data_IF_778233310573
#
_entry.id   IF_778233310573
#
_cell.length_a   1.000
_cell.length_b   1.000
_cell.length_c   1.000
_cell.angle_alpha   90.00
_cell.angle_beta   90.00
_cell.angle_gamma   90.00
#
_symmetry.space_group_name_H-M   'P 1'
#
loop_
_entity.id
_entity.type
_entity.pdbx_description
1 polymer ?
#
# COMPACT_ATOMS: atom_id res chain seq x y z
N UNK A 1 -44.53 38.01 111.03
CA UNK A 1 -44.32 37.08 110.59
C UNK A 1 -43.54 37.71 109.76
N UNK A 2 -42.58 36.50 108.85
CA UNK A 2 -41.46 36.56 108.04
C UNK A 2 -42.03 35.80 106.94
N UNK A 3 -41.58 36.42 105.50
CA UNK A 3 -41.72 35.62 104.36
C UNK A 3 -40.66 34.06 103.99
N UNK A 4 -41.22 32.99 103.66
CA UNK A 4 -40.33 31.67 103.81
C UNK A 4 -39.21 31.88 102.92
N UNK A 5 -39.54 31.95 101.67
CA UNK A 5 -38.00 32.38 101.04
C UNK A 5 -37.10 33.00 100.81
N UNK A 6 -37.43 34.09 101.98
CA UNK A 6 -36.67 35.47 101.47
C UNK A 6 -36.17 36.02 103.18
N UNK A 7 -37.15 35.71 104.17
CA UNK A 7 -36.88 35.68 105.43
C UNK A 7 -37.39 37.25 105.61
N UNK A 8 -38.51 37.55 104.72
CA UNK A 8 -38.58 39.44 104.76
C UNK A 8 -39.81 39.44 105.68
N UNK A 9 -39.81 40.77 106.47
CA UNK A 9 -40.79 40.97 107.70
C UNK A 9 -42.19 41.71 106.70
N UNK A 10 -43.19 40.74 107.56
CA UNK A 10 -44.56 41.18 107.17
C UNK A 10 -45.25 41.75 108.04
N UNK A 11 -46.08 42.66 107.78
CA UNK A 11 -46.91 43.83 108.55
C UNK A 11 -48.05 43.24 109.39
N UNK A 12 -48.08 42.61 110.49
CA UNK A 12 -49.07 42.37 111.60
C UNK A 12 -50.28 43.60 111.13
N UNK A 13 -51.39 42.25 111.13
CA UNK A 13 -52.85 42.88 110.43
C UNK A 13 -53.79 42.71 111.41
N UNK A 14 -53.41 41.92 112.98
CA UNK A 14 -54.33 41.55 113.42
C UNK A 14 -55.04 42.15 114.81
N UNK A 15 -54.38 43.81 114.60
CA UNK A 15 -54.82 44.49 115.75
C UNK A 15 -55.44 46.23 115.21
N UNK A 16 -56.54 46.08 115.55
CA UNK A 16 -57.48 47.45 114.48
C UNK A 16 -57.75 48.65 115.42
N UNK A 17 -56.55 49.59 115.61
CA UNK A 17 -56.69 50.81 115.58
C UNK A 17 -55.12 51.70 115.41
N UNK A 18 -54.69 52.48 114.18
CA UNK A 18 -53.63 53.27 114.23
C UNK A 18 -52.30 52.59 114.41
N UNK A 19 -51.96 51.59 113.86
CA UNK A 19 -51.16 50.89 113.69
C UNK A 19 -50.11 51.63 112.50
N UNK A 20 -48.86 52.40 113.41
CA UNK A 20 -47.77 53.36 113.15
C UNK A 20 -46.81 52.45 112.28
N UNK A 21 -47.03 52.82 110.77
CA UNK A 21 -46.17 52.12 109.71
C UNK A 21 -44.98 52.46 110.20
N UNK A 22 -44.14 51.40 110.74
CA UNK A 22 -42.70 51.56 110.73
C UNK A 22 -41.44 51.16 109.52
N UNK A 23 -41.42 52.25 108.61
CA UNK A 23 -40.69 52.30 107.43
C UNK A 23 -39.64 51.42 107.27
N UNK A 24 -38.31 51.88 108.78
CA UNK A 24 -37.32 51.18 109.08
C UNK A 24 -37.84 49.15 109.06
N UNK A 25 -38.45 49.04 109.63
CA UNK A 25 -38.83 47.75 110.08
C UNK A 25 -39.17 47.08 108.84
N UNK A 26 -40.01 47.26 107.97
CA UNK A 26 -41.06 46.80 106.98
C UNK A 26 -40.36 47.43 105.38
N UNK A 27 -39.81 48.27 104.75
CA UNK A 27 -39.56 48.66 103.47
C UNK A 27 -37.48 48.54 103.82
N UNK A 28 -37.57 49.37 104.61
CA UNK A 28 -35.28 49.57 104.70
C UNK A 28 -34.92 48.32 104.95
N UNK A 29 -35.44 47.22 106.30
CA UNK A 29 -34.45 46.23 106.59
C UNK A 29 -34.96 45.19 105.95
N UNK A 30 -36.29 45.21 104.92
CA UNK A 30 -36.38 44.20 103.65
C UNK A 30 -35.40 44.87 102.60
N UNK A 31 -35.50 45.68 102.18
CA UNK A 31 -34.63 45.94 100.58
C UNK A 31 -32.98 45.56 101.46
N UNK A 32 -32.59 45.75 102.55
CA UNK A 32 -31.60 45.41 102.69
C UNK A 32 -31.31 43.98 102.92
N UNK A 33 -32.25 43.19 103.68
CA UNK A 33 -32.32 41.32 103.31
C UNK A 33 -32.19 40.99 102.12
N UNK A 34 -32.75 41.60 101.17
CA UNK A 34 -32.83 41.43 99.70
C UNK A 34 -31.47 41.67 98.94
N UNK A 35 -31.03 42.53 99.25
CA UNK A 35 -29.49 43.04 98.72
C UNK A 35 -28.79 42.57 99.46
N UNK A 36 -28.69 41.99 100.57
CA UNK A 36 -27.43 41.34 100.86
C UNK A 36 -27.77 40.00 100.22
N UNK A 37 -28.98 39.31 100.11
CA UNK A 37 -28.68 38.02 99.15
C UNK A 37 -28.70 38.12 97.72
N UNK A 38 -28.83 39.10 96.97
CA UNK A 38 -28.90 39.34 95.65
C UNK A 38 -27.18 39.83 94.62
N UNK A 39 -26.81 39.13 93.86
CA UNK A 39 -25.15 39.99 93.31
C UNK A 39 -24.43 38.82 94.49
N UNK A 40 -24.34 38.33 95.27
CA UNK A 40 -23.55 38.08 95.95
C UNK A 40 -23.16 36.21 95.54
N UNK A 41 -21.68 36.44 96.51
CA UNK A 41 -21.23 34.60 96.05
C UNK A 41 -22.09 34.13 96.70
N UNK A 42 -22.52 32.57 96.68
CA UNK A 42 -23.54 31.80 97.26
C UNK A 42 -25.25 32.85 97.60
N UNK A 43 -25.29 33.83 97.04
CA UNK A 43 -26.94 34.56 96.96
C UNK A 43 -27.82 33.52 96.37
N UNK A 44 -29.12 34.19 95.84
CA UNK A 44 -30.36 33.51 95.20
C UNK A 44 -30.34 33.42 94.12
N UNK A 45 -28.72 33.93 92.96
CA UNK A 45 -28.31 33.49 92.00
C UNK A 45 -26.75 33.83 91.95
N UNK A 46 -26.43 32.29 92.31
CA UNK A 46 -25.01 32.04 92.58
C UNK A 46 -24.66 32.44 91.29
N UNK A 47 -23.74 33.26 91.20
CA UNK A 47 -22.76 33.70 90.06
C UNK A 47 -21.11 33.44 90.96
N UNK A 48 -20.43 33.28 89.27
CA UNK A 48 -18.90 33.35 90.16
C UNK A 48 -18.28 34.17 90.10
N UNK A 49 -17.15 34.35 90.38
CA UNK A 49 -16.31 35.81 90.84
C UNK A 49 -16.69 36.89 89.31
N UNK A 50 -16.46 36.45 88.24
CA UNK A 50 -17.07 36.92 86.70
C UNK A 50 -18.32 37.33 86.30
N UNK A 51 -19.55 37.12 87.69
CA UNK A 51 -20.81 37.19 87.27
C UNK A 51 -21.18 36.45 86.04
N UNK A 52 -20.82 35.18 86.06
CA UNK A 52 -21.43 33.49 85.16
C UNK A 52 -21.75 32.79 86.23
N UNK A 53 -22.96 31.95 85.37
CA UNK A 53 -22.88 30.61 86.54
C UNK A 53 -21.97 29.60 86.56
N UNK A 54 -21.73 29.16 87.37
CA UNK A 54 -20.38 28.37 87.91
C UNK A 54 -20.41 27.24 87.15
N UNK A 55 -19.03 26.79 86.45
CA UNK A 55 -19.15 25.73 85.58
C UNK A 55 -19.78 23.84 86.47
N UNK A 56 -19.74 23.96 87.46
CA UNK A 56 -20.51 23.11 88.47
C UNK A 56 -22.37 22.82 87.91
N UNK A 57 -22.56 23.51 88.05
CA UNK A 57 -23.98 23.77 88.09
C UNK A 57 -24.42 24.10 85.61
N UNK A 58 -23.40 23.69 85.33
CA UNK A 58 -23.64 23.45 83.75
C UNK A 58 -23.92 22.12 83.49
N UNK A 59 -24.99 22.27 82.79
CA UNK A 59 -24.86 20.43 82.16
C UNK A 59 -23.67 20.13 80.73
N UNK A 60 -22.69 21.71 80.83
CA UNK A 60 -22.03 20.51 79.30
C UNK A 60 -20.72 21.16 80.21
N UNK A 61 -19.84 19.94 80.78
CA UNK A 61 -18.66 20.29 81.45
C UNK A 61 -17.38 19.82 80.21
N UNK A 62 -17.05 21.02 79.60
CA UNK A 62 -16.02 20.27 78.77
C UNK A 62 -16.22 20.20 77.71
N UNK A 63 -16.42 20.34 76.64
CA UNK A 63 -17.08 19.87 75.40
C UNK A 63 -15.39 19.35 74.72
N UNK A 64 -15.54 17.82 74.82
CA UNK A 64 -14.14 17.04 73.81
C UNK A 64 -14.53 17.50 72.54
N UNK A 65 -13.52 16.88 71.44
CA UNK A 65 -13.77 16.62 70.31
C UNK A 65 -14.17 16.01 69.88
N UNK A 66 -14.90 16.28 68.88
CA UNK A 66 -15.85 15.51 68.08
C UNK A 66 -15.54 13.97 67.56
N UNK A 67 -15.85 13.19 67.01
CA UNK A 67 -15.86 11.73 66.39
C UNK A 67 -16.86 11.26 65.88
N UNK A 68 -16.64 10.50 65.14
CA UNK A 68 -18.08 9.90 64.33
C UNK A 68 -19.20 9.03 65.37
N UNK A 69 -18.84 8.87 66.40
CA UNK A 69 -19.93 8.31 67.24
C UNK A 69 -19.65 9.25 68.54
N UNK A 70 -19.26 10.36 68.62
CA UNK A 70 -19.21 11.38 69.90
C UNK A 70 -19.31 12.71 69.71
N UNK A 71 -20.51 13.09 69.84
CA UNK A 71 -20.74 14.92 69.64
C UNK A 71 -19.89 15.43 70.25
N UNK A 72 -18.83 16.60 69.32
CA UNK A 72 -17.85 17.31 70.26
C UNK A 72 -17.49 18.82 70.02
N UNK A 73 -16.67 19.30 69.58
CA UNK A 73 -16.07 20.71 69.20
C UNK A 73 -14.91 20.15 67.55
N UNK A 74 -14.95 20.94 66.95
CA UNK A 74 -14.10 20.65 65.75
C UNK A 74 -13.56 22.28 65.53
N UNK A 75 -12.27 22.32 64.80
CA UNK A 75 -11.79 23.31 64.06
C UNK A 75 -12.02 23.10 62.58
N UNK A 76 -12.30 24.40 62.62
CA UNK A 76 -12.86 24.52 60.58
C UNK A 76 -11.75 25.24 59.74
N UNK A 77 -11.48 24.49 58.62
CA UNK A 77 -10.54 25.03 57.89
C UNK A 77 -10.82 25.20 56.16
N UNK A 78 -10.28 25.97 55.95
CA UNK A 78 -10.67 26.67 54.41
C UNK A 78 -9.86 25.68 53.18
N UNK A 79 -9.00 25.51 53.58
CA UNK A 79 -7.62 24.48 53.25
C UNK A 79 -8.47 23.30 51.87
N UNK A 80 -8.34 23.27 50.82
CA UNK A 80 -9.36 22.41 50.05
C UNK A 80 -8.18 21.21 49.63
N UNK A 81 -6.80 20.66 50.25
CA UNK A 81 -6.35 19.23 50.33
C UNK A 81 -5.80 19.18 51.50
N UNK A 82 -6.24 19.41 52.91
CA UNK A 82 -5.73 18.84 53.83
C UNK A 82 -6.07 17.69 54.08
N UNK A 83 -5.01 17.02 54.77
CA UNK A 83 -4.74 15.48 55.38
C UNK A 83 -5.12 15.70 56.93
N UNK A 84 -5.12 16.58 57.45
CA UNK A 84 -5.82 16.70 58.78
C UNK A 84 -6.91 15.84 59.50
N UNK A 85 -7.12 14.79 60.27
CA UNK A 85 -8.01 14.52 60.86
C UNK A 85 -8.38 14.70 62.07
N UNK A 86 -8.19 16.34 62.87
CA UNK A 86 -8.83 17.15 63.31
C UNK A 86 -9.09 18.62 63.17
N UNK A 87 -9.46 18.66 62.01
CA UNK A 87 -9.86 19.66 61.43
C UNK A 87 -10.97 19.66 60.13
N UNK A 88 -12.51 20.17 60.56
CA UNK A 88 -13.19 19.51 59.62
C UNK A 88 -13.30 21.06 57.82
N UNK A 89 -13.55 20.50 56.69
CA UNK A 89 -13.64 21.48 55.58
C UNK A 89 -14.75 22.34 56.09
N UNK A 90 -14.42 23.77 55.57
CA UNK A 90 -15.79 25.06 55.71
C UNK A 90 -16.38 24.70 54.11
N UNK A 91 -17.79 25.32 54.26
CA UNK A 91 -18.46 24.80 52.78
C UNK A 91 -17.78 25.51 51.97
N UNK A 92 -17.11 26.93 52.38
CA UNK A 92 -16.42 27.32 50.95
C UNK A 92 -15.20 26.17 50.65
N UNK A 93 -14.42 25.56 51.42
CA UNK A 93 -12.88 24.66 50.88
C UNK A 93 -14.33 23.65 50.07
N UNK A 94 -15.29 23.30 50.36
CA UNK A 94 -15.74 21.74 49.31
C UNK A 94 -16.12 22.27 48.15
N UNK A 95 -16.91 23.68 48.43
CA UNK A 95 -17.66 24.13 47.17
C UNK A 95 -16.60 24.97 46.18
N UNK A 96 -15.05 24.72 46.83
CA UNK A 96 -13.79 25.01 46.00
C UNK A 96 -13.56 23.77 45.43
N UNK A 97 -13.52 22.96 46.35
CA UNK A 97 -12.96 22.02 45.68
C UNK A 97 -14.03 20.90 44.43
N UNK A 98 -15.11 21.39 44.81
CA UNK A 98 -16.23 20.46 44.22
C UNK A 98 -16.00 21.33 42.60
N UNK A 99 -16.03 22.55 42.60
CA UNK A 99 -15.59 23.45 41.42
C UNK A 99 -14.48 23.06 40.83
N UNK A 100 -13.59 22.37 41.12
CA UNK A 100 -12.18 22.12 40.60
C UNK A 100 -12.55 20.84 39.01
N UNK A 101 -11.85 21.77 38.28
CA UNK A 101 -12.45 21.24 36.91
C UNK A 101 -10.66 20.43 36.49
N UNK A 102 -9.76 20.51 37.59
CA UNK A 102 -8.59 19.89 37.12
C UNK A 102 -8.87 18.02 37.50
N UNK A 103 -9.51 17.72 36.46
CA UNK A 103 -9.33 16.11 36.77
C UNK A 103 -8.35 15.61 37.71
N UNK A 104 -8.53 15.26 38.72
CA UNK A 104 -7.29 14.56 39.54
C UNK A 104 -7.06 13.02 39.24
N UNK A 105 -6.56 13.33 37.71
CA UNK A 105 -5.57 12.22 36.78
C UNK A 105 -4.37 11.98 38.10
N UNK A 106 -4.65 10.63 37.76
CA UNK A 106 -3.46 10.01 38.96
C UNK A 106 -2.20 9.97 37.81
N UNK A 107 -1.27 9.79 38.84
CA UNK A 107 0.40 9.97 38.18
C UNK A 107 0.42 9.18 36.63
N UNK A 108 -0.50 7.90 37.38
CA UNK A 108 -0.44 6.88 35.81
C UNK A 108 -0.94 7.03 34.72
N UNK A 109 -2.52 7.51 34.93
CA UNK A 109 -3.58 8.35 34.14
C UNK A 109 -2.98 9.62 32.91
N UNK A 110 -2.29 10.22 33.71
CA UNK A 110 -1.48 10.99 33.53
C UNK A 110 -0.17 10.82 32.42
N UNK A 111 0.82 9.65 32.93
CA UNK A 111 1.88 9.02 31.91
C UNK A 111 1.04 8.43 31.04
N UNK A 112 0.00 7.45 30.97
CA UNK A 112 -0.79 7.23 29.98
C UNK A 112 -0.98 8.28 28.98
N UNK A 113 -1.59 8.91 29.39
CA UNK A 113 -1.94 10.43 28.40
C UNK A 113 -0.91 10.90 27.31
N UNK A 114 0.53 11.30 28.49
CA UNK A 114 1.54 11.70 27.54
C UNK A 114 2.03 10.66 26.75
N UNK A 115 1.89 9.26 26.82
CA UNK A 115 2.35 8.21 26.29
C UNK A 115 1.56 7.90 25.04
N UNK A 116 0.10 8.68 24.79
CA UNK A 116 -0.32 8.71 23.62
C UNK A 116 0.30 9.27 22.40
N UNK A 117 -0.25 8.65 21.28
CA UNK A 117 -0.36 8.90 19.98
C UNK A 117 -0.70 10.30 19.86
N UNK A 118 0.42 11.31 19.55
CA UNK A 118 -0.45 12.79 19.23
C UNK A 118 -0.42 13.56 17.62
N UNK A 119 -2.70 14.11 18.17
CA UNK A 119 -2.45 14.63 16.83
C UNK A 119 -2.19 15.68 16.89
N UNK A 120 -1.29 16.12 15.44
CA UNK A 120 -0.59 17.94 15.92
C UNK A 120 -1.64 18.49 15.18
N UNK A 121 -2.82 18.26 14.31
CA UNK A 121 -3.65 19.17 13.55
C UNK A 121 -2.98 18.81 12.28
N UNK A 122 -3.72 19.98 11.39
CA UNK A 122 -2.91 20.45 10.16
C UNK A 122 -1.67 20.15 9.80
N UNK A 123 -0.76 19.65 9.28
CA UNK A 123 0.26 20.09 8.57
C UNK A 123 0.89 21.46 8.06
N UNK A 124 2.04 21.35 8.33
CA UNK A 124 2.58 23.10 7.91
C UNK A 124 2.58 22.67 6.23
N UNK A 125 2.78 23.94 5.71
CA UNK A 125 2.62 24.41 3.93
C UNK A 125 4.06 23.41 3.69
N UNK A 126 5.35 23.27 4.30
CA UNK A 126 6.61 22.87 4.22
C UNK A 126 6.40 21.34 4.80
N UNK A 127 6.11 19.46 4.27
CA UNK A 127 6.34 19.14 5.00
C UNK A 127 7.60 18.67 6.18
N UNK A 128 8.80 19.44 5.46
CA UNK A 128 10.07 19.31 5.96
C UNK A 128 10.23 19.83 7.35
N UNK A 129 8.94 21.03 7.57
CA UNK A 129 8.60 21.16 8.89
C UNK A 129 7.85 20.37 10.07
N UNK A 130 7.49 19.36 9.49
CA UNK A 130 6.32 18.16 10.14
C UNK A 130 7.92 17.57 10.86
N UNK A 131 8.33 17.88 12.37
CA UNK A 131 9.26 17.13 12.70
C UNK A 131 9.16 16.70 14.07
N UNK A 132 7.97 16.90 14.40
CA UNK A 132 7.24 16.27 16.05
C UNK A 132 6.65 15.63 15.60
N UNK A 133 7.19 14.32 17.25
CA UNK A 133 6.60 13.05 16.62
C UNK A 133 4.67 13.01 16.80
N UNK A 134 3.99 12.23 16.16
CA UNK A 134 2.32 12.60 16.15
C UNK A 134 2.35 12.56 14.74
N UNK A 135 1.00 12.46 14.87
CA UNK A 135 0.12 12.14 13.37
C UNK A 135 -0.30 14.08 13.10
N UNK A 136 -0.09 14.17 11.65
CA UNK A 136 -0.79 15.67 11.25
C UNK A 136 -1.52 14.94 9.94
N UNK A 137 -2.92 15.93 9.83
CA UNK A 137 -4.01 16.01 9.23
C UNK A 137 -3.17 16.51 7.37
N UNK A 138 -3.30 16.11 6.57
CA UNK A 138 -3.23 16.75 5.29
C UNK A 138 -4.21 17.03 4.70
N UNK A 139 -5.18 18.01 4.54
CA UNK A 139 -6.59 18.65 3.97
C UNK A 139 -6.61 19.83 3.16
N UNK A 140 -5.48 20.28 2.03
CA UNK A 140 -5.23 20.93 0.95
C UNK A 140 -6.42 20.75 -0.18
N UNK A 141 -7.20 21.83 -0.20
CA UNK A 141 -7.73 21.71 -1.51
C UNK A 141 -7.09 22.58 -3.13
N UNK A 142 -5.72 23.19 -2.24
CA UNK A 142 -5.00 23.44 -3.42
C UNK A 142 -3.77 22.45 -3.59
N UNK A 143 -3.76 21.73 -4.94
CA UNK A 143 -2.26 21.02 -4.58
C UNK A 143 -0.77 21.48 -5.03
N UNK A 144 -0.99 23.17 -4.96
CA UNK A 144 0.32 24.09 -4.92
C UNK A 144 0.73 24.23 -3.31
N UNK A 145 -0.51 24.43 -2.69
CA UNK A 145 0.05 24.91 -1.59
C UNK A 145 0.86 24.45 -0.44
N UNK A 146 1.36 22.74 -0.80
CA UNK A 146 2.52 22.31 0.00
C UNK A 146 3.66 22.17 -1.30
N UNK A 147 4.44 22.11 -0.08
CA UNK A 147 5.83 21.64 -0.38
C UNK A 147 7.32 20.96 0.22
N UNK A 148 8.02 20.23 -0.47
CA UNK A 148 8.46 18.80 -0.12
C UNK A 148 7.63 17.62 0.52
N UNK A 149 6.51 17.92 -0.40
CA UNK A 149 5.48 16.75 0.25
C UNK A 149 5.70 15.61 -1.13
N UNK A 150 5.22 14.32 -1.23
CA UNK A 150 5.32 13.71 -1.92
C UNK A 150 4.97 13.96 -3.37
N UNK A 151 5.75 14.12 -4.15
CA UNK A 151 5.15 13.72 -5.68
C UNK A 151 6.90 12.96 -5.98
N UNK A 152 6.78 12.73 -7.44
CA UNK A 152 7.73 11.47 -8.31
C UNK A 152 7.31 11.76 -9.97
N UNK A 153 8.01 12.19 -10.36
CA UNK A 153 8.40 12.61 -11.75
C UNK A 153 7.90 11.47 -12.95
N UNK A 154 7.43 10.20 -12.27
CA UNK A 154 7.39 9.05 -13.45
C UNK A 154 5.65 8.63 -12.98
N UNK A 155 5.21 9.20 -11.38
CA UNK A 155 3.93 8.33 -10.56
C UNK A 155 3.20 9.60 -10.34
N UNK A 156 3.31 10.69 -10.44
CA UNK A 156 2.77 12.25 -10.02
C UNK A 156 2.86 12.85 -9.27
N UNK A 157 2.22 13.51 -8.06
CA UNK A 157 2.03 13.83 -7.28
C UNK A 157 0.87 13.28 -5.92
N UNK A 158 1.13 13.03 -4.79
CA UNK A 158 0.60 12.26 -3.84
C UNK A 158 -0.49 13.01 -3.47
N UNK A 159 -2.04 12.74 -3.31
CA UNK A 159 -3.29 13.53 -3.09
C UNK A 159 -3.34 14.14 -2.16
N UNK A 160 -3.43 15.40 -2.04
CA UNK A 160 -3.31 16.32 -0.83
C UNK A 160 -4.31 16.90 0.28
N UNK A 161 -4.77 15.36 -0.01
CA UNK A 161 -5.47 14.63 1.14
C UNK A 161 -5.36 13.65 2.05
N UNK A 162 -5.14 13.56 3.20
CA UNK A 162 -3.89 12.28 3.96
C UNK A 162 -3.87 12.60 4.96
N UNK A 163 -2.81 11.72 6.09
CA UNK A 163 -2.40 11.74 7.18
C UNK A 163 -1.00 11.52 6.60
N UNK A 164 -0.04 12.07 7.57
CA UNK A 164 1.18 12.21 7.89
C UNK A 164 1.62 11.86 9.05
N UNK A 165 2.36 10.80 8.89
CA UNK A 165 2.88 10.23 10.51
C UNK A 165 4.57 10.69 10.34
N UNK A 166 4.80 11.43 11.77
CA UNK A 166 6.27 11.44 12.11
C UNK A 166 6.31 10.75 13.10
N UNK A 167 7.56 10.31 13.05
CA UNK A 167 8.41 9.36 14.13
C UNK A 167 9.92 10.01 14.27
N UNK A 168 10.35 9.72 15.24
CA UNK A 168 11.72 9.91 15.61
C UNK A 168 12.27 9.67 17.05
N UNK A 169 13.53 8.41 16.32
CA UNK A 169 14.06 7.93 17.30
C UNK A 169 15.36 8.34 17.99
N UNK A 170 15.12 9.30 18.87
CA UNK A 170 15.84 10.67 19.26
C UNK A 170 16.49 11.71 18.40
N UNK A 171 17.46 12.13 18.59
CA UNK A 171 17.98 13.40 17.57
C UNK A 171 18.76 12.89 16.12
N UNK A 172 19.02 11.63 16.18
CA UNK A 172 20.08 11.20 14.87
C UNK A 172 18.70 11.51 13.60
N UNK A 173 17.98 10.50 14.02
CA UNK A 173 16.98 10.67 12.29
C UNK A 173 15.61 10.23 12.48
N UNK A 174 15.07 10.90 11.70
CA UNK A 174 13.42 10.96 11.41
C UNK A 174 12.82 10.35 10.49
N UNK A 175 11.35 9.56 10.94
CA UNK A 175 10.99 8.87 9.57
C UNK A 175 9.06 9.80 9.15
N UNK A 176 9.03 9.99 7.99
CA UNK A 176 7.92 10.40 7.89
C UNK A 176 7.10 9.26 6.88
N UNK A 177 5.59 8.82 7.43
CA UNK A 177 4.85 8.31 6.06
C UNK A 177 3.94 8.93 6.00
N UNK A 178 3.15 8.88 5.12
CA UNK A 178 2.34 9.72 4.46
C UNK A 178 1.07 8.89 3.39
N UNK A 179 0.23 8.78 4.30
CA UNK A 179 -0.93 7.75 3.52
C UNK A 179 -2.00 8.82 3.07
N UNK A 180 -2.07 8.61 2.11
CA UNK A 180 -2.40 9.71 0.83
C UNK A 180 -4.58 9.44 0.69
N UNK A 181 -5.31 10.01 0.99
CA UNK A 181 -6.57 9.80 0.97
C UNK A 181 -7.33 8.93 -0.51
N UNK A 182 -6.68 9.74 -1.61
CA UNK A 182 -7.09 9.51 -3.31
C UNK A 182 -5.68 8.31 -3.49
N UNK A 183 -6.29 7.13 -3.96
CA UNK A 183 -5.41 6.02 -4.80
C UNK A 183 -4.96 5.59 -3.56
N UNK A 184 -5.38 5.23 -2.47
CA UNK A 184 -4.65 4.44 -1.12
C UNK A 184 -3.04 4.40 -0.86
N UNK A 185 -2.57 5.72 -1.48
CA UNK A 185 -1.24 5.46 -1.40
C UNK A 185 -0.21 5.53 -0.28
N UNK A 186 0.99 4.59 -0.38
CA UNK A 186 1.55 5.09 0.86
C UNK A 186 2.82 5.16 0.66
N UNK A 187 3.01 6.93 1.18
CA UNK A 187 4.69 7.42 0.61
C UNK A 187 5.58 6.89 1.78
N UNK A 188 6.49 6.76 1.84
CA UNK A 188 7.56 6.88 2.87
C UNK A 188 9.24 8.31 2.75
N UNK A 189 9.40 8.52 3.68
CA UNK A 189 10.80 8.85 3.46
C UNK A 189 11.62 9.09 4.77
N UNK A 190 12.85 9.66 5.13
CA UNK A 190 13.48 9.64 6.17
C UNK A 190 14.40 11.29 5.93
N UNK A 191 14.81 11.58 6.98
CA UNK A 191 15.77 13.04 7.68
C UNK A 191 16.40 12.61 8.33
N UNK A 192 17.96 12.85 7.97
CA UNK A 192 18.80 12.51 8.71
C UNK A 192 19.69 13.93 9.60
N UNK A 193 19.77 13.89 10.88
CA UNK A 193 19.99 15.38 11.38
C UNK A 193 21.86 15.61 10.99
N UNK A 194 21.66 17.57 10.67
CA UNK A 194 22.90 17.54 10.43
C UNK A 194 23.59 18.06 11.77
N UNK A 195 23.37 18.29 12.81
CA UNK A 195 23.86 18.53 13.99
C UNK A 195 23.13 19.81 14.15
N UNK A 196 22.47 20.81 13.10
CA UNK A 196 21.36 21.65 13.19
C UNK A 196 20.13 21.57 13.42
N UNK A 197 19.06 20.61 12.95
CA UNK A 197 18.24 20.24 12.77
C UNK A 197 17.92 18.79 12.00
N UNK A 198 17.10 18.75 11.52
CA UNK A 198 16.51 17.69 10.16
C UNK A 198 16.76 18.27 8.94
N UNK A 199 17.75 18.40 8.37
CA UNK A 199 18.26 18.93 6.86
C UNK A 199 18.38 18.35 5.90
N UNK A 200 19.15 17.01 6.36
CA UNK A 200 19.08 15.77 4.84
C UNK A 200 17.75 14.90 4.73
N UNK A 201 17.20 15.41 3.65
CA UNK A 201 16.00 14.91 3.69
C UNK A 201 16.47 13.46 1.98
N UNK A 202 15.80 12.74 2.93
CA UNK A 202 16.01 11.58 1.83
C UNK A 202 14.64 11.74 0.54
N UNK A 203 14.45 11.32 -0.73
CA UNK A 203 13.79 11.59 -1.66
C UNK A 203 12.49 11.05 -1.18
N UNK A 204 11.09 11.37 -1.19
CA UNK A 204 9.79 10.53 -1.29
C UNK A 204 10.06 9.08 -2.07
N UNK A 205 9.54 8.18 -1.09
CA UNK A 205 9.27 6.80 -2.05
C UNK A 205 7.70 6.37 -2.05
N UNK A 206 7.47 5.89 -2.69
CA UNK A 206 5.63 5.05 -3.06
C UNK A 206 6.02 3.86 -3.02
N UNK A 207 5.63 3.45 -2.05
CA UNK A 207 5.44 1.36 -1.76
C UNK A 207 4.06 1.40 -3.26
N UNK A 208 4.61 0.42 -3.32
CA UNK A 208 3.89 -0.17 -4.55
C UNK A 208 2.61 -0.71 -4.07
N UNK A 209 2.00 -0.31 -4.94
CA UNK A 209 0.14 -1.36 -4.38
C UNK A 209 -0.40 -2.43 -5.30
N UNK A 210 -1.10 -3.29 -5.12
CA UNK A 210 -1.54 -4.16 -5.82
C UNK A 210 -1.80 -3.82 -7.15
N UNK A 211 -2.55 -2.17 -7.51
CA UNK A 211 -2.82 -1.84 -8.94
C UNK A 211 -1.34 -1.68 -9.56
N UNK A 212 0.19 -1.35 -9.08
CA UNK A 212 1.34 -1.37 -10.02
C UNK A 212 1.05 -2.77 -10.46
N UNK A 213 1.54 -3.88 -9.08
CA UNK A 213 1.48 -5.21 -9.73
C UNK A 213 0.74 -5.53 -10.68
N UNK A 214 -0.62 -5.24 -11.03
CA UNK A 214 -1.37 -5.52 -11.72
C UNK A 214 -0.89 -5.24 -12.92
N UNK A 215 -0.56 -3.90 -13.17
CA UNK A 215 0.11 -2.78 -14.50
C UNK A 215 0.94 -3.76 -15.07
N UNK A 216 1.88 -4.17 -13.71
CA UNK A 216 3.48 -4.77 -14.12
C UNK A 216 2.97 -6.19 -14.75
N UNK A 217 1.98 -7.19 -14.28
CA UNK A 217 1.74 -8.00 -14.95
C UNK A 217 1.14 -8.28 -16.51
N UNK A 218 0.12 -6.51 -16.58
CA UNK A 218 -0.87 -6.64 -17.71
C UNK A 218 0.58 -6.16 -18.52
N UNK A 219 1.81 -5.32 -18.46
CA UNK A 219 3.12 -5.04 -19.49
C UNK A 219 3.55 -6.53 -19.72
N UNK A 220 3.44 -7.52 -19.11
CA UNK A 220 4.16 -8.77 -19.64
C UNK A 220 2.80 -9.30 -20.34
N UNK A 221 1.91 -9.38 -20.69
CA UNK A 221 0.98 -10.17 -21.36
C UNK A 221 0.70 -9.13 -22.07
N UNK A 222 0.71 -7.67 -22.76
CA UNK A 222 0.66 -7.11 -23.59
C UNK A 222 2.21 -6.97 -24.60
N UNK A 223 3.69 -7.57 -23.95
CA UNK A 223 4.58 -7.91 -24.57
C UNK A 223 4.51 -8.86 -24.95
N UNK A 224 3.71 -10.08 -24.52
CA UNK A 224 3.97 -11.53 -25.13
C UNK A 224 2.40 -11.38 -26.36
N UNK A 225 1.60 -10.50 -26.15
CA UNK A 225 0.69 -9.87 -27.36
C UNK A 225 1.37 -9.68 -28.72
N UNK A 226 1.93 -8.36 -28.42
CA UNK A 226 3.25 -8.08 -29.76
C UNK A 226 3.58 -9.54 -30.10
N UNK A 227 4.58 -10.00 -29.59
CA UNK A 227 5.12 -10.84 -30.05
C UNK A 227 4.58 -12.40 -30.76
N UNK A 228 3.71 -12.65 -29.81
CA UNK A 228 2.39 -13.68 -30.47
C UNK A 228 1.68 -13.20 -31.67
N UNK A 229 1.75 -11.71 -32.15
CA UNK A 229 1.03 -11.23 -33.65
C UNK A 229 1.86 -11.14 -34.43
N UNK A 230 3.69 -11.31 -34.01
CA UNK A 230 4.56 -11.11 -34.92
C UNK A 230 4.43 -12.61 -35.62
N UNK A 231 4.56 -13.82 -34.65
CA UNK A 231 4.05 -15.33 -34.85
C UNK A 231 3.27 -15.86 -35.67
N UNK A 232 1.97 -14.95 -35.32
CA UNK A 232 0.92 -15.10 -36.38
C UNK A 232 0.91 -14.77 -37.62
N UNK A 233 1.49 -13.43 -37.73
CA UNK A 233 1.74 -12.94 -39.19
C UNK A 233 2.97 -14.06 -39.87
N UNK A 234 3.38 -14.58 -39.11
CA UNK A 234 4.22 -15.66 -40.13
C UNK A 234 3.67 -17.17 -40.41
N UNK A 235 2.63 -17.11 -40.03
CA UNK A 235 2.02 -18.22 -40.10
C UNK A 235 1.42 -19.40 -38.85
N UNK A 236 1.94 -19.09 -38.12
CA UNK A 236 1.94 -19.61 -36.61
C UNK A 236 0.49 -19.25 -35.63
N UNK A 237 0.07 -19.85 -34.90
CA UNK A 237 -1.20 -20.05 -34.06
C UNK A 237 -1.00 -19.83 -32.52
N UNK A 238 -0.58 -18.88 -31.95
CA UNK A 238 -0.95 -18.10 -30.47
C UNK A 238 -1.21 -17.02 -30.20
N UNK A 239 -0.78 -16.68 -28.74
CA UNK A 239 -2.06 -15.23 -28.67
C UNK A 239 -1.14 -15.19 -27.45
N UNK A 240 -1.64 -13.60 -26.35
CA UNK A 240 -0.94 -13.40 -25.34
C UNK A 240 -0.97 -14.32 -23.87
N UNK A 241 -2.26 -15.40 -23.91
CA UNK A 241 -2.13 -15.96 -23.12
C UNK A 241 -1.04 -17.12 -23.16
N UNK A 242 -0.67 -17.35 -24.38
CA UNK A 242 0.95 -18.19 -24.04
C UNK A 242 2.05 -18.11 -23.05
N UNK A 243 2.75 -19.44 -22.25
CA UNK A 243 3.42 -18.99 -21.58
C UNK A 243 4.87 -18.80 -22.80
N UNK A 244 6.17 -18.49 -22.06
CA UNK A 244 7.12 -17.96 -22.91
C UNK A 244 7.55 -19.00 -23.50
N UNK A 245 7.71 -19.78 -23.00
CA UNK A 245 7.73 -21.49 -23.58
C UNK A 245 7.46 -21.75 -24.42
N UNK A 246 6.17 -21.53 -24.72
CA UNK A 246 4.84 -21.90 -25.96
C UNK A 246 5.41 -21.11 -27.16
N UNK A 247 5.47 -19.65 -26.51
CA UNK A 247 5.71 -18.83 -27.82
C UNK A 247 6.66 -18.94 -28.51
N UNK A 248 8.58 -19.65 -27.62
CA UNK A 248 8.99 -20.01 -27.88
C UNK A 248 9.29 -21.05 -28.64
N UNK A 249 8.66 -22.26 -28.57
CA UNK A 249 8.48 -23.32 -29.34
C UNK A 249 7.76 -22.99 -30.26
N UNK A 250 6.75 -22.46 -30.63
CA UNK A 250 5.86 -21.82 -31.76
C UNK A 250 7.19 -21.05 -32.72
N UNK A 251 8.22 -20.12 -32.20
CA UNK A 251 9.06 -19.45 -33.08
C UNK A 251 9.73 -20.43 -34.19
N UNK A 252 10.29 -21.52 -33.07
CA UNK A 252 11.17 -22.55 -33.89
C UNK A 252 10.44 -23.42 -34.62
N UNK A 253 9.36 -23.79 -34.62
CA UNK A 253 8.51 -24.64 -35.65
C UNK A 253 7.38 -23.69 -36.36
N UNK A 254 7.94 -22.58 -36.60
CA UNK A 254 7.05 -21.70 -37.73
C UNK A 254 7.45 -21.99 -39.01
N UNK A 255 6.57 -22.71 -39.95
CA UNK A 255 6.99 -22.73 -41.47
C UNK A 255 8.02 -21.93 -42.61
N UNK A 256 9.19 -22.29 -42.40
CA UNK A 256 10.25 -21.47 -43.04
C UNK A 256 9.80 -22.30 -44.16
N UNK A 257 9.69 -21.34 -45.56
CA UNK A 257 9.29 -21.57 -46.82
C UNK A 257 10.86 -22.82 -47.11
N UNK A 258 10.90 -23.81 -47.31
CA UNK A 258 12.09 -24.85 -47.56
C UNK A 258 12.33 -24.65 -49.26
N UNK A 259 13.37 -24.80 -49.10
CA UNK A 259 14.49 -24.74 -50.43
C UNK A 259 15.63 -25.87 -50.64
N UNK A 260 15.64 -26.54 -51.44
CA UNK A 260 17.06 -27.01 -51.38
C UNK A 260 18.01 -26.85 -52.85
N UNK A 261 19.03 -27.16 -52.86
CA UNK A 261 19.92 -27.22 -54.10
C UNK A 261 21.39 -28.60 -54.10
N UNK A 262 21.44 -29.22 -55.18
CA UNK A 262 22.37 -29.77 -55.15
C UNK A 262 22.62 -29.92 -57.06
N UNK A 263 23.45 -31.37 -57.05
CA UNK A 263 24.25 -31.42 -58.18
C UNK A 263 24.23 -33.03 -58.49
N UNK A 264 23.77 -33.28 -59.91
CA UNK A 264 23.94 -35.03 -60.74
C UNK A 264 25.32 -34.99 -60.62
N UNK A 265 26.25 -34.34 -60.49
CA UNK A 265 27.54 -34.58 -60.67
C UNK A 265 27.60 -34.62 -62.47
N UNK A 266 26.74 -33.95 -63.14
CA UNK A 266 27.01 -33.86 -64.61
C UNK A 266 26.47 -35.76 -65.10
N UNK A 267 25.95 -36.31 -64.04
CA UNK A 267 24.84 -37.15 -64.86
C UNK A 267 24.78 -37.38 -66.42
N UNK A 268 25.07 -38.06 -67.07
CA UNK A 268 24.68 -38.20 -68.61
C UNK A 268 24.29 -39.49 -69.15
N UNK A 269 23.56 -39.14 -70.32
CA UNK A 269 23.47 -40.74 -71.29
C UNK A 269 23.48 -40.15 -72.51
N UNK A 270 23.72 -41.16 -73.05
CA UNK A 270 23.61 -41.46 -74.92
C UNK A 270 23.21 -42.21 -75.05
N UNK A 271 22.33 -41.65 -76.96
CA UNK A 271 21.58 -42.59 -77.18
C UNK A 271 21.66 -43.76 -77.92
N UNK A 272 21.29 -44.56 -78.07
CA UNK A 272 21.87 -45.72 -78.25
C UNK A 272 22.08 -46.16 -80.07
N UNK A 273 21.58 -44.91 -80.59
CA UNK A 273 21.60 -44.73 -82.17
C UNK A 273 22.04 -43.07 -82.67
N UNK A 274 21.73 -42.66 -84.34
CA UNK A 274 21.71 -41.39 -84.52
C UNK A 274 20.43 -41.47 -84.26
N UNK A 275 19.35 -42.43 -84.73
CA UNK A 275 18.38 -41.56 -85.41
C UNK A 275 17.28 -42.40 -84.23
N UNK A 276 17.80 -42.08 -82.66
CA UNK A 276 17.20 -42.10 -81.81
C UNK A 276 17.09 -41.09 -80.82
N UNK A 277 17.02 -40.66 -79.59
CA UNK A 277 16.64 -39.66 -78.69
C UNK A 277 17.53 -40.18 -77.68
N UNK A 278 18.45 -39.50 -76.54
CA UNK A 278 18.66 -40.13 -75.56
C UNK A 278 18.13 -39.96 -74.12
N UNK A 279 17.63 -41.26 -73.43
CA UNK A 279 16.98 -40.76 -72.30
C UNK A 279 17.94 -41.33 -71.22
N UNK A 280 17.52 -40.64 -69.88
CA UNK A 280 18.04 -41.01 -68.44
C UNK A 280 17.02 -40.32 -67.71
N UNK A 281 16.93 -41.17 -66.18
CA UNK A 281 16.26 -40.76 -65.06
C UNK A 281 17.22 -39.96 -63.86
N UNK A 282 16.52 -39.38 -63.18
CA UNK A 282 17.23 -38.11 -62.29
C UNK A 282 16.73 -38.37 -61.46
N UNK A 283 17.33 -38.16 -59.92
CA UNK A 283 16.04 -37.82 -58.94
C UNK A 283 16.99 -37.70 -57.47
N UNK A 284 16.20 -37.15 -56.65
CA UNK A 284 16.95 -37.10 -55.49
C UNK A 284 15.76 -37.42 -54.37
N UNK A 285 16.16 -37.67 -53.57
CA UNK A 285 15.75 -38.35 -52.56
C UNK A 285 15.95 -38.17 -51.11
N UNK A 286 16.82 -37.47 -51.00
CA UNK A 286 17.46 -37.19 -49.41
C UNK A 286 17.24 -35.68 -48.55
N UNK A 287 15.99 -35.13 -49.07
CA UNK A 287 15.96 -33.73 -49.05
C UNK A 287 14.72 -33.73 -47.39
N UNK A 288 14.98 -32.80 -46.70
CA UNK A 288 13.80 -32.77 -45.72
C UNK A 288 12.28 -32.54 -45.49
N UNK A 289 11.81 -32.20 -46.91
CA UNK A 289 10.66 -32.28 -47.77
C UNK A 289 10.59 -32.36 -48.72
N UNK A 290 9.21 -32.70 -48.92
CA UNK A 290 8.54 -32.71 -50.34
C UNK A 290 8.71 -32.05 -51.19
N UNK A 291 8.94 -31.88 -52.75
CA UNK A 291 9.10 -30.18 -53.33
C UNK A 291 7.92 -30.29 -54.13
N UNK A 292 7.16 -29.13 -54.16
CA UNK A 292 6.35 -28.80 -55.30
C UNK A 292 6.92 -28.16 -56.36
N UNK A 293 8.14 -27.79 -56.32
CA UNK A 293 8.22 -27.25 -57.81
C UNK A 293 9.70 -27.55 -57.65
N UNK A 294 10.71 -27.81 -58.95
CA UNK A 294 11.91 -27.66 -59.47
C UNK A 294 12.50 -27.31 -60.36
N UNK A 295 13.66 -27.12 -60.54
CA UNK A 295 14.42 -26.48 -61.65
C UNK A 295 15.16 -27.55 -61.84
N UNK A 296 16.26 -27.87 -62.98
CA UNK A 296 16.66 -28.84 -63.24
C UNK A 296 17.83 -28.02 -64.43
N UNK A 297 18.90 -27.94 -64.35
CA UNK A 297 19.85 -27.49 -65.38
C UNK A 297 20.34 -29.00 -66.39
N UNK A 298 20.01 -29.24 -67.62
CA UNK A 298 20.13 -29.77 -68.23
C UNK A 298 20.97 -29.58 -69.77
N UNK A 299 21.31 -30.03 -70.50
CA UNK A 299 22.19 -29.87 -71.45
C UNK A 299 22.02 -30.82 -73.16
N UNK A 300 21.90 -30.62 -73.72
CA UNK A 300 21.61 -31.52 -75.22
C UNK A 300 23.10 -31.08 -75.81
N UNK A 301 23.98 -32.39 -76.09
CA UNK A 301 25.07 -32.13 -77.56
C UNK A 301 25.04 -33.28 -78.56
N UNK A 302 26.13 -33.64 -78.77
CA UNK A 302 26.31 -35.25 -79.74
C UNK A 302 27.38 -35.36 -79.13
N UNK A 303 28.32 -36.42 -80.15
CA UNK A 303 29.56 -37.30 -79.71
C UNK A 303 30.39 -36.44 -80.07
N UNK A 304 30.43 -35.49 -80.83
CA UNK A 304 31.33 -34.74 -81.29
C UNK A 304 31.41 -33.09 -80.33
N UNK A 305 30.59 -32.95 -79.08
CA UNK A 305 30.42 -32.22 -78.30
C UNK A 305 30.11 -30.97 -78.84
N UNK A 306 28.89 -31.14 -79.71
CA UNK A 306 28.08 -29.73 -80.60
C UNK A 306 27.09 -29.94 -79.60
N UNK A 307 27.02 -28.19 -79.07
CA UNK A 307 25.48 -28.45 -77.99
C UNK A 307 24.72 -27.75 -78.53
N UNK A 308 23.99 -28.14 -78.35
CA UNK A 308 22.07 -27.96 -79.43
C UNK A 308 21.78 -27.28 -78.24
N UNK A 309 21.32 -27.47 -77.04
CA UNK A 309 20.86 -26.72 -76.05
C UNK A 309 21.17 -27.03 -74.80
N UNK A 310 21.13 -25.68 -73.74
CA UNK A 310 21.79 -26.16 -72.68
C UNK A 310 20.57 -24.78 -71.87
N UNK A 311 20.37 -25.02 -70.18
CA UNK A 311 19.41 -24.00 -69.39
C UNK A 311 18.51 -24.76 -68.86
N UNK A 312 17.96 -24.06 -67.86
CA UNK A 312 16.83 -24.73 -66.38
C UNK A 312 15.74 -24.97 -67.13
N UNK A 313 15.34 -26.62 -67.04
CA UNK A 313 13.60 -26.76 -67.23
C UNK A 313 13.27 -26.65 -65.67
N UNK A 314 12.03 -26.38 -65.55
CA UNK A 314 11.15 -25.74 -64.32
C UNK A 314 9.66 -26.70 -64.54
N UNK A 315 9.31 -27.33 -63.18
CA UNK A 315 8.07 -27.60 -63.18
C UNK A 315 7.47 -27.33 -62.13
N UNK A 316 6.03 -27.14 -61.81
CA UNK A 316 5.15 -28.07 -60.60
C UNK A 316 5.22 -29.52 -60.31
N UNK A 317 5.66 -30.06 -59.35
CA UNK A 317 5.23 -31.31 -59.42
C UNK A 317 4.11 -32.05 -58.29
N UNK A 318 3.25 -32.68 -58.64
CA UNK A 318 3.79 -34.05 -60.41
C UNK A 318 3.53 -33.12 -61.43
N UNK A 319 4.23 -32.91 -62.50
CA UNK A 319 4.10 -32.99 -63.89
C UNK A 319 3.78 -33.85 -64.82
N UNK A 320 2.56 -34.23 -65.60
CA UNK A 320 1.88 -35.06 -66.32
C UNK A 320 2.65 -35.12 -67.64
N UNK A 321 2.72 -33.79 -68.34
CA UNK A 321 3.00 -33.79 -69.42
C UNK A 321 4.58 -33.29 -69.65
N UNK A 322 5.38 -32.76 -71.20
CA UNK A 322 6.61 -32.72 -71.17
C UNK A 322 6.96 -31.23 -71.32
N UNK A 323 7.60 -31.41 -70.34
CA UNK A 323 8.36 -29.49 -70.81
C UNK A 323 9.75 -29.64 -71.29
N UNK A 324 9.02 -29.17 -72.56
CA UNK A 324 10.17 -29.02 -73.65
C UNK A 324 10.97 -27.99 -74.27
N UNK A 325 12.16 -27.96 -73.87
CA UNK A 325 12.88 -26.77 -74.70
C UNK A 325 13.16 -27.36 -75.82
N UNK A 326 13.11 -26.37 -76.69
CA UNK A 326 13.54 -26.17 -77.94
C UNK A 326 14.92 -25.72 -78.65
N UNK A 327 15.93 -26.15 -78.80
CA UNK A 327 17.29 -25.52 -79.28
C UNK A 327 17.25 -25.29 -81.11
N UNK A 328 18.58 -25.30 -81.39
CA UNK A 328 19.15 -24.93 -82.98
C UNK A 328 18.70 -26.29 -83.09
N UNK A 329 18.23 -26.37 -84.70
CA UNK A 329 17.34 -27.32 -85.78
C UNK A 329 16.24 -27.96 -85.16
N UNK A 330 15.50 -27.30 -84.10
CA UNK A 330 14.43 -28.07 -83.81
C UNK A 330 14.90 -28.99 -83.28
N UNK A 331 16.05 -29.05 -82.86
CA UNK A 331 16.49 -30.41 -81.37
C UNK A 331 15.25 -29.67 -80.29
N UNK A 332 15.12 -31.05 -79.59
CA UNK A 332 14.18 -30.88 -78.08
C UNK A 332 15.00 -31.67 -77.36
N UNK A 333 14.49 -31.22 -75.74
CA UNK A 333 15.15 -32.16 -74.18
C UNK A 333 14.02 -31.33 -73.77
N UNK A 334 13.80 -32.36 -73.20
CA UNK A 334 12.61 -32.92 -72.43
C UNK A 334 12.20 -33.13 -71.38
N UNK A 335 11.70 -33.01 -69.99
CA UNK A 335 11.49 -33.42 -68.79
C UNK A 335 9.89 -34.06 -68.61
N UNK A 336 10.03 -35.13 -68.71
CA UNK A 336 8.87 -36.01 -68.21
C UNK A 336 8.72 -37.33 -66.85
N UNK A 337 7.35 -37.58 -66.43
CA UNK A 337 7.48 -37.99 -65.51
C UNK A 337 8.15 -37.97 -64.37
N UNK A 338 7.98 -36.12 -64.32
CA UNK A 338 8.59 -35.61 -63.02
C UNK A 338 7.49 -35.61 -61.79
N UNK A 339 7.81 -36.83 -60.60
CA UNK A 339 6.98 -37.03 -59.79
C UNK A 339 7.18 -37.01 -58.24
N UNK A 340 6.97 -36.11 -57.65
CA UNK A 340 7.14 -36.33 -56.19
C UNK A 340 7.60 -37.71 -55.54
N UNK A 341 8.55 -37.89 -54.49
CA UNK A 341 8.98 -38.69 -53.91
C UNK A 341 8.87 -38.05 -52.18
N UNK A 342 9.14 -39.24 -51.58
CA UNK A 342 9.33 -38.95 -50.40
C UNK A 342 10.62 -38.22 -49.92
N UNK A 343 10.38 -37.02 -49.39
CA UNK A 343 12.29 -36.13 -49.38
C UNK A 343 12.85 -36.07 -50.41
N UNK A 344 11.87 -36.04 -51.53
CA UNK A 344 12.66 -36.14 -53.48
C UNK A 344 11.44 -35.53 -54.46
N UNK A 345 12.17 -36.02 -55.67
CA UNK A 345 11.58 -36.02 -56.56
C UNK A 345 12.26 -36.70 -57.60
N UNK A 346 11.69 -37.72 -58.55
CA UNK A 346 12.18 -38.12 -60.37
C UNK A 346 11.84 -37.59 -61.28
N UNK A 347 12.82 -37.94 -62.51
CA UNK A 347 12.41 -36.93 -63.60
C UNK A 347 13.00 -37.86 -64.85
N UNK A 348 12.29 -38.33 -65.88
CA UNK A 348 13.05 -38.79 -66.90
C UNK A 348 13.11 -37.57 -67.74
N UNK A 349 15.24 -37.33 -68.29
CA UNK A 349 15.07 -36.31 -69.04
C UNK A 349 15.07 -37.37 -70.32
N UNK A 350 14.40 -36.59 -71.42
CA UNK A 350 14.79 -37.23 -72.78
C UNK A 350 15.61 -35.84 -73.93
N UNK A 351 15.73 -36.69 -75.13
CA UNK A 351 15.56 -35.42 -75.95
C UNK A 351 15.32 -36.56 -77.22
N UNK A 352 15.37 -35.35 -78.46
CA UNK A 352 14.87 -36.48 -79.95
C UNK A 352 16.07 -36.26 -80.26
N UNK A 353 16.03 -37.40 -81.33
CA UNK A 353 17.57 -37.78 -81.97
C UNK A 353 17.93 -36.20 -82.59
N UNK A 354 19.09 -36.25 -82.76
CA UNK A 354 19.38 -34.95 -83.50
C UNK A 354 19.50 -34.65 -84.60
N UNK A 355 18.44 -33.41 -84.72
CA UNK A 355 18.73 -33.20 -86.16
C UNK A 355 19.47 -31.85 -86.33
N UNK A 356 20.60 -31.81 -87.58
CA UNK A 356 21.54 -31.07 -87.81
C UNK A 356 22.00 -30.67 -89.22
N UNK A 357 22.94 -30.01 -89.91
CA UNK A 357 22.55 -29.95 -91.14
C UNK A 357 23.40 -30.81 -92.36
N UNK A 358 22.72 -31.74 -93.04
CA UNK A 358 23.59 -33.05 -94.08
C UNK A 358 23.56 -34.28 -93.38
N UNK A 359 22.48 -35.34 -93.21
CA UNK A 359 22.57 -36.62 -93.25
C UNK A 359 23.29 -37.38 -91.95
N UNK A 360 23.92 -36.00 -90.95
CA UNK A 360 24.93 -36.46 -90.06
C UNK A 360 24.41 -37.93 -89.46
N UNK A 361 25.26 -38.50 -88.85
CA UNK A 361 25.47 -39.61 -88.05
C UNK A 361 25.51 -39.34 -86.26
N UNK A 362 25.50 -37.96 -86.27
CA UNK A 362 25.88 -37.60 -84.53
C UNK A 362 24.58 -38.31 -84.00
N UNK A 363 24.62 -38.70 -82.48
CA UNK A 363 24.75 -39.52 -81.45
C UNK A 363 23.74 -38.24 -80.65
N UNK A 364 22.47 -38.17 -80.22
CA UNK A 364 22.75 -37.47 -78.82
C UNK A 364 22.80 -37.76 -77.54
N UNK A 365 23.80 -36.74 -76.73
CA UNK A 365 24.02 -36.95 -75.71
C UNK A 365 23.12 -35.69 -74.39
N UNK A 366 22.37 -36.55 -73.12
CA UNK A 366 22.03 -35.34 -72.50
C UNK A 366 23.16 -35.38 -71.49
N UNK A 367 23.09 -34.59 -70.86
CA UNK A 367 23.29 -34.11 -69.17
C UNK A 367 22.79 -33.21 -68.43
N UNK A 368 22.73 -33.85 -66.81
CA UNK A 368 21.70 -33.11 -65.77
C UNK A 368 22.85 -32.34 -64.87
N UNK A 369 22.35 -31.59 -64.48
CA UNK A 369 23.86 -30.46 -63.96
C UNK A 369 23.15 -30.25 -62.23
N UNK A 370 23.23 -28.76 -62.20
CA UNK A 370 22.44 -28.81 -61.07
C UNK A 370 21.01 -28.39 -60.36
N UNK A 371 20.48 -28.96 -59.64
CA UNK A 371 18.82 -28.42 -59.45
C UNK A 371 18.55 -28.04 -57.98
N UNK A 372 17.12 -27.19 -58.43
CA UNK A 372 17.18 -26.14 -57.09
C UNK A 372 15.72 -26.46 -56.60
N UNK A 373 14.85 -27.24 -55.68
CA UNK A 373 13.47 -27.66 -55.09
C UNK A 373 13.25 -26.45 -54.35
N UNK A 374 11.84 -26.54 -54.41
CA UNK A 374 11.02 -25.65 -53.19
C UNK A 374 9.79 -26.20 -52.92
N UNK A 375 9.62 -26.06 -51.39
CA UNK A 375 8.58 -26.97 -51.27
C UNK A 375 7.21 -26.02 -51.56
#
# INVERSE_FOLDING_TARGET
>A
MKTPNLGLNLIDRTSPTTTYFDLEKYLDANWRAIDTKVGVAGGLAVLDADGKVPADQLNVKDPADASTTQKGIVQLTNATNSTSETLAPTAKALTTHAADAVKHTTAAERTLWNSGIIVRGVVPADFNSAIANGIYLVNATDWSAFINYPKNVEQGSAYTYGVLEVMTAGSGALSQTYRSHGQMEVWVRSAYNSGSGFASWQPWQRLLGLSDFNNLKQLSVDGKGVVAGAINGKGGNVSASNTHEELAAAITNLPVKRWAQGTFNGQSATAPNFSSGATMTVGVNNMSFSPTRVFIRVRLKDTSNVLYIEGFATATIPQTGDISMYGRFNNRLSLSSLTQQSGGFTCMVGSSRINDYAGSTSTAVIEAFEWFAYE
#
